data_IF_739703724892
#
_entry.id   IF_739703724892
#
_cell.length_a   1.000
_cell.length_b   1.000
_cell.length_c   1.000
_cell.angle_alpha   90.00
_cell.angle_beta   90.00
_cell.angle_gamma   90.00
#
_symmetry.space_group_name_H-M   'P 1'
#
loop_
_entity.id
_entity.type
_entity.pdbx_description
1 polymer ?
#
# COMPACT_ATOMS: atom_id res chain seq x y z
N UNK A 1 -0.09 6.41 -17.48
CA UNK A 1 -0.83 6.14 -16.48
C UNK A 1 -1.97 7.28 -15.60
N UNK A 2 -1.55 8.06 -15.45
CA UNK A 2 -2.08 9.72 -14.98
C UNK A 2 -2.55 10.23 -16.12
N UNK A 3 -2.22 10.97 -17.18
CA UNK A 3 -2.45 11.41 -17.90
C UNK A 3 -3.83 10.47 -18.21
N UNK A 4 -3.48 9.80 -18.52
CA UNK A 4 -5.22 9.05 -19.55
C UNK A 4 -6.33 8.83 -17.96
N UNK A 5 -5.68 8.62 -16.94
CA UNK A 5 -6.70 8.48 -15.56
C UNK A 5 -7.47 10.12 -15.35
N UNK A 6 -6.58 11.15 -16.14
CA UNK A 6 -7.57 12.71 -15.60
C UNK A 6 -8.37 12.44 -17.40
N UNK A 7 -7.95 12.23 -18.29
CA UNK A 7 -8.52 12.60 -19.83
C UNK A 7 -10.16 11.84 -19.67
N UNK A 8 -9.79 10.35 -18.36
CA UNK A 8 -10.99 9.79 -18.87
C UNK A 8 -11.85 10.05 -17.45
N UNK A 9 -11.84 11.34 -16.84
CA UNK A 9 -12.16 11.96 -16.29
C UNK A 9 -12.44 11.37 -14.67
N UNK A 10 -11.23 10.72 -14.14
CA UNK A 10 -10.86 10.38 -12.89
C UNK A 10 -11.23 11.50 -11.89
N UNK A 11 -12.05 11.28 -10.71
CA UNK A 11 -12.31 12.44 -9.85
C UNK A 11 -11.45 11.90 -8.07
N UNK A 12 -10.72 10.65 -7.50
CA UNK A 12 -9.87 10.14 -6.84
C UNK A 12 -8.99 9.59 -7.08
N UNK A 13 -7.89 9.62 -6.91
CA UNK A 13 -6.44 8.45 -7.37
C UNK A 13 -5.37 8.48 -6.10
N UNK A 14 -5.37 7.74 -5.43
CA UNK A 14 -4.41 7.41 -4.00
C UNK A 14 -3.61 5.74 -4.83
N UNK A 15 -1.95 6.19 -4.91
CA UNK A 15 -1.15 4.90 -5.34
C UNK A 15 -0.63 5.03 -4.15
N UNK A 16 0.36 3.81 -3.27
CA UNK A 16 1.37 3.01 -2.63
C UNK A 16 2.48 3.21 -4.05
N UNK A 17 3.46 3.11 -3.88
CA UNK A 17 4.44 3.28 -4.25
C UNK A 17 5.36 1.81 -3.33
N UNK A 18 5.46 0.45 -3.23
CA UNK A 18 6.13 -0.07 -2.25
C UNK A 18 6.43 -1.52 -2.38
N UNK A 19 6.99 -1.78 -2.42
CA UNK A 19 7.48 -3.49 -2.69
C UNK A 19 6.60 -4.22 -2.01
N UNK A 20 6.01 -5.29 -2.64
CA UNK A 20 5.01 -6.21 -1.38
C UNK A 20 6.04 -7.17 -1.21
N UNK A 21 7.64 -7.42 -1.45
CA UNK A 21 8.67 -8.06 -0.34
C UNK A 21 8.66 -7.48 0.66
N UNK A 22 8.92 -5.73 0.32
CA UNK A 22 9.36 -5.22 1.46
C UNK A 22 7.84 -4.92 2.65
N UNK A 23 6.96 -5.19 2.39
CA UNK A 23 5.52 -5.21 3.49
C UNK A 23 5.44 -6.36 3.84
N UNK A 24 5.79 -7.84 2.87
CA UNK A 24 6.21 -9.59 3.86
C UNK A 24 7.43 -9.30 4.76
N UNK A 25 8.43 -8.60 4.41
CA UNK A 25 9.42 -8.17 5.64
C UNK A 25 9.04 -7.78 6.93
N UNK A 26 7.83 -6.19 6.32
CA UNK A 26 8.06 -5.41 7.68
C UNK A 26 6.86 -6.38 8.37
N UNK A 27 5.89 -7.17 8.04
CA UNK A 27 4.99 -8.09 8.86
C UNK A 27 5.51 -9.27 9.17
N UNK A 28 7.30 -9.34 9.01
CA UNK A 28 7.83 -10.24 9.75
C UNK A 28 8.16 -10.26 11.00
N UNK A 29 9.17 -8.64 10.71
CA UNK A 29 10.30 -7.69 11.76
C UNK A 29 9.61 -6.30 12.27
N UNK A 30 8.28 -6.16 12.28
CA UNK A 30 7.89 -5.17 12.56
C UNK A 30 8.04 -3.76 13.56
N UNK A 31 9.24 -4.43 13.78
CA UNK A 31 10.24 -3.65 15.23
C UNK A 31 11.16 -2.56 13.92
N UNK A 32 11.88 -3.00 12.83
CA UNK A 32 12.52 -2.85 11.80
C UNK A 32 11.72 -1.60 11.31
N UNK A 33 10.09 -2.07 11.35
CA UNK A 33 9.17 -0.70 10.16
C UNK A 33 8.22 -0.02 10.95
N UNK A 34 9.17 0.30 12.49
CA UNK A 34 7.48 1.20 12.83
C UNK A 34 7.10 2.72 12.39
N UNK A 35 8.00 2.88 11.47
CA UNK A 35 7.47 4.41 11.35
C UNK A 35 7.17 3.62 9.43
N UNK A 36 6.60 2.93 8.56
CA UNK A 36 6.26 2.56 7.42
C UNK A 36 4.75 2.88 7.09
N UNK A 37 4.20 3.89 6.77
CA UNK A 37 3.19 4.32 5.99
C UNK A 37 2.66 3.74 5.02
N UNK A 38 1.67 3.08 5.20
CA UNK A 38 0.90 2.79 4.04
C UNK A 38 -0.91 3.19 3.57
N UNK A 39 -0.67 3.84 2.65
CA UNK A 39 -2.26 4.31 1.87
C UNK A 39 -3.46 3.26 2.35
N UNK A 40 -4.30 3.49 3.02
CA UNK A 40 -5.39 2.44 2.98
C UNK A 40 -6.75 3.58 2.07
N UNK A 41 -7.37 2.92 1.66
CA UNK A 41 -8.57 3.73 1.22
C UNK A 41 -9.16 5.16 2.01
N UNK A 42 -8.77 6.17 2.10
CA UNK A 42 -9.34 7.12 2.96
C UNK A 42 -8.74 7.60 3.77
N UNK A 43 -7.32 7.22 4.22
CA UNK A 43 -6.42 7.17 5.36
C UNK A 43 -5.01 6.62 5.13
N UNK A 44 -4.03 7.16 6.04
CA UNK A 44 -2.96 6.55 6.10
C UNK A 44 -2.97 6.06 7.47
N UNK A 45 -1.91 4.91 7.45
CA UNK A 45 -1.96 4.05 8.82
C UNK A 45 -0.36 3.44 8.68
N UNK A 46 0.27 2.95 10.00
CA UNK A 46 1.31 2.66 10.50
C UNK A 46 1.13 1.04 9.36
N UNK A 47 1.89 0.08 8.81
CA UNK A 47 1.67 -1.32 8.50
C UNK A 47 1.94 -1.84 9.08
N UNK A 48 2.51 -2.01 10.61
CA UNK A 48 2.95 -2.71 11.51
C UNK A 48 1.70 -2.30 12.44
N UNK A 49 1.11 -1.61 12.95
CA UNK A 49 -0.03 -1.04 13.67
C UNK A 49 -1.69 -1.88 13.70
N UNK A 50 -1.83 -2.19 11.99
CA UNK A 50 -2.84 -2.76 11.70
C UNK A 50 -2.91 -4.23 11.91
N UNK A 51 -4.34 -5.17 11.61
CA UNK A 51 -4.03 -6.22 11.44
C UNK A 51 -3.66 -7.20 10.13
N UNK A 52 -3.46 -8.42 10.77
CA UNK A 52 -2.74 -9.37 9.98
C UNK A 52 -3.51 -9.39 8.50
N UNK A 53 -4.55 -9.04 8.43
CA UNK A 53 -5.61 -9.35 7.10
C UNK A 53 -5.94 -8.07 6.61
N UNK A 54 -5.73 -7.26 7.20
CA UNK A 54 -5.09 -6.02 6.29
C UNK A 54 -4.01 -5.29 5.87
N UNK A 55 -2.74 -6.43 6.35
CA UNK A 55 -1.81 -6.16 5.53
C UNK A 55 -1.10 -7.31 4.70
N UNK A 56 -1.95 -8.36 4.87
CA UNK A 56 -2.00 -9.69 3.47
C UNK A 56 -2.74 -8.73 2.18
N UNK A 57 -4.10 -7.96 2.36
CA UNK A 57 -4.63 -6.93 1.61
C UNK A 57 -4.04 -6.23 0.66
N UNK A 58 -3.08 -6.03 1.38
CA UNK A 58 -2.23 -4.81 1.13
C UNK A 58 -1.25 -5.44 -0.20
N UNK A 59 -0.87 -6.18 0.41
CA UNK A 59 0.41 -7.09 -0.60
C UNK A 59 -0.37 -7.29 -1.37
N UNK A 60 -1.57 -8.32 -1.52
CA UNK A 60 -2.34 -9.07 -2.54
C UNK A 60 -2.66 -8.05 -3.63
N UNK A 61 -2.07 -6.61 -3.56
CA UNK A 61 -3.27 -5.47 -4.33
C UNK A 61 -1.84 -5.31 -4.89
N UNK A 62 -0.84 -5.22 -3.94
CA UNK A 62 0.36 -5.18 -5.32
C UNK A 62 0.95 -5.65 -6.28
N UNK A 63 -0.33 -6.46 -7.13
CA UNK A 63 0.20 -7.63 -8.19
C UNK A 63 0.40 -6.70 -9.57
N UNK A 64 0.52 -5.22 -9.92
CA UNK A 64 0.76 -4.86 -10.77
C UNK A 64 1.78 -4.82 -11.11
N UNK A 65 2.56 -5.54 -11.35
CA UNK A 65 4.02 -6.22 -12.51
C UNK A 65 3.69 -6.10 -13.94
N UNK A 66 4.21 -4.19 -13.81
CA UNK A 66 4.34 -3.49 -15.44
C UNK A 66 5.52 -3.56 -15.99
#
# INVERSE_FOLDING_TARGET
FLRGYVENGGTALQINMIDADLLRDAQAHPEDYKHLLVRVTGYNAYFTSIGKELQNEIIAREAHRV
#
